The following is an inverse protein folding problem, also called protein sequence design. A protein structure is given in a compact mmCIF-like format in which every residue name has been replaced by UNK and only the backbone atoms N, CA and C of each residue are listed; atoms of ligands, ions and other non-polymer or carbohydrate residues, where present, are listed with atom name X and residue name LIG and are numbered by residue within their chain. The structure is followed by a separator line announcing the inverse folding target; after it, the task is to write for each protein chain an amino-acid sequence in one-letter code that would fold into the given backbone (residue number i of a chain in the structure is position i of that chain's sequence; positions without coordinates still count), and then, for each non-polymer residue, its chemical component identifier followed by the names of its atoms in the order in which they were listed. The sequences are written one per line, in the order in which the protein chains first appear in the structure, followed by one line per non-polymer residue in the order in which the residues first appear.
data_IF_984232678396
#
_entry.id   IF_984232678396
#
_cell.length_a   1.000
_cell.length_b   1.000
_cell.length_c   1.000
_cell.angle_alpha   90.00
_cell.angle_beta   90.00
_cell.angle_gamma   90.00
#
_symmetry.space_group_name_H-M   'P 1'
#
loop_
_entity.id
_entity.type
_entity.pdbx_description
1 polymer ?
#
# COMPACT_ATOMS: atom_id res chain seq x y z
N UNK A 1 17.60 29.93 15.74
CA UNK A 1 18.22 28.84 15.14
C UNK A 1 16.96 27.60 16.20
N UNK A 2 16.29 26.21 15.14
CA UNK A 2 15.95 25.66 15.80
C UNK A 2 14.52 25.34 15.59
N UNK A 3 14.17 25.55 14.35
CA UNK A 3 12.66 25.03 13.87
C UNK A 3 12.64 23.34 14.38
N UNK A 4 11.37 23.36 14.85
CA UNK A 4 11.34 22.03 15.56
C UNK A 4 11.28 21.23 14.26
N UNK A 5 11.73 19.96 14.11
CA UNK A 5 11.54 19.38 13.07
C UNK A 5 10.07 18.56 12.88
N UNK A 6 9.86 18.92 11.44
CA UNK A 6 8.62 18.84 10.97
C UNK A 6 8.26 16.66 11.60
N UNK A 7 8.02 16.73 12.55
CA UNK A 7 8.01 14.83 12.82
C UNK A 7 6.42 15.13 12.32
N UNK A 8 6.65 14.08 10.92
CA UNK A 8 5.12 13.65 10.17
C UNK A 8 4.60 14.26 9.13
N UNK A 9 5.16 14.51 8.54
CA UNK A 9 4.41 15.27 7.46
C UNK A 9 3.55 14.77 7.32
N UNK A 10 2.02 14.62 7.29
CA UNK A 10 0.85 13.86 7.58
C UNK A 10 -0.25 14.36 6.28
N UNK A 11 0.46 15.01 5.32
CA UNK A 11 -0.57 15.22 3.63
C UNK A 11 -0.95 13.83 3.33
N UNK A 12 -1.99 14.32 2.57
CA UNK A 12 -3.01 13.15 2.67
C UNK A 12 -2.65 12.58 1.20
N UNK A 13 -1.67 13.10 0.33
CA UNK A 13 -0.55 12.75 -0.87
C UNK A 13 0.00 10.98 -0.32
N UNK A 14 0.73 12.00 1.08
CA UNK A 14 2.16 11.35 1.56
C UNK A 14 1.38 10.15 2.11
N UNK A 15 0.50 10.18 2.92
CA UNK A 15 -0.81 9.37 3.87
C UNK A 15 -1.04 7.95 2.92
N UNK A 16 -1.36 8.25 1.75
CA UNK A 16 -2.01 7.25 0.39
C UNK A 16 -0.64 6.77 0.25
N UNK A 17 0.65 7.77 -0.43
CA UNK A 17 2.42 6.98 -0.64
C UNK A 17 2.59 6.10 0.25
N UNK A 18 2.52 6.01 1.40
CA UNK A 18 3.00 5.29 2.82
C UNK A 18 2.01 3.64 2.92
N UNK A 19 0.24 4.44 2.98
CA UNK A 19 -0.43 3.07 2.76
C UNK A 19 -0.05 2.69 1.39
N UNK A 20 0.25 2.82 0.55
CA UNK A 20 0.54 2.04 -1.17
C UNK A 20 2.12 1.17 -1.03
N UNK A 21 2.66 2.04 -0.41
CA UNK A 21 4.32 1.12 0.21
C UNK A 21 3.80 -0.10 0.69
N UNK A 22 3.15 -0.08 1.94
CA UNK A 22 3.00 -1.16 2.78
C UNK A 22 2.05 -2.39 2.29
N UNK A 23 0.76 -1.72 1.66
CA UNK A 23 0.10 -2.75 0.17
C UNK A 23 0.90 -3.16 -0.46
N UNK A 24 1.91 -2.82 -1.16
CA UNK A 24 2.85 -3.86 -1.92
C UNK A 24 4.10 -4.40 -1.10
N UNK A 25 4.23 -4.01 0.26
CA UNK A 25 5.55 -4.78 1.14
C UNK A 25 4.66 -6.24 2.09
N UNK A 26 2.86 -6.27 1.86
CA UNK A 26 2.18 -7.75 2.30
C UNK A 26 1.85 -8.23 0.78
N UNK A 27 2.05 -8.18 -0.19
CA UNK A 27 2.04 -8.59 -1.58
C UNK A 27 3.08 -9.75 -1.77
N UNK A 28 2.17 -10.98 -1.59
CA UNK A 28 3.20 -12.38 -2.20
C UNK A 28 3.37 -12.29 -3.30
N UNK A 29 4.60 -13.38 -3.58
CA UNK A 29 5.47 -13.30 -4.63
C UNK A 29 4.38 -14.07 -6.02
N UNK A 30 3.00 -14.51 -5.81
CA UNK A 30 1.57 -15.03 -6.35
C UNK A 30 1.02 -13.77 -6.73
N UNK A 31 1.36 -13.08 -6.12
CA UNK A 31 0.21 -11.57 -6.38
C UNK A 31 -0.81 -11.55 -5.42
N UNK A 32 -1.05 -12.21 -4.73
CA UNK A 32 -2.19 -12.12 -3.59
C UNK A 32 -1.64 -11.00 -2.52
N UNK A 33 -2.58 -10.55 -1.84
CA UNK A 33 -2.22 -9.56 -1.15
C UNK A 33 -3.26 -9.80 0.35
N UNK A 34 -3.06 -10.19 1.45
CA UNK A 34 -3.35 -10.61 2.58
C UNK A 34 -3.88 -8.78 3.58
N UNK A 35 -4.65 -9.20 5.01
CA UNK A 35 -4.83 -7.90 5.80
C UNK A 35 -3.80 -7.69 6.15
N UNK A 36 -2.57 -8.14 6.37
CA UNK A 36 -1.03 -8.03 6.69
C UNK A 36 -0.50 -9.25 6.75
N UNK A 37 0.66 -8.85 7.26
CA UNK A 37 1.77 -10.07 6.98
C UNK A 37 1.66 -10.98 7.65
N UNK A 38 1.28 -12.13 6.90
CA UNK A 38 0.47 -13.53 7.44
C UNK A 38 -0.58 -13.97 8.05
N UNK A 39 -0.96 -12.74 7.58
CA UNK A 39 -2.62 -12.96 7.81
C UNK A 39 -3.13 -13.65 7.19
N UNK A 40 -4.81 -13.51 6.95
CA UNK A 40 -5.59 -14.25 5.90
C UNK A 40 -6.00 -12.75 4.76
N UNK A 41 -6.46 -13.64 4.59
CA UNK A 41 -6.44 -13.46 2.47
C UNK A 41 -7.70 -13.42 2.26
N UNK A 42 -8.40 -12.22 1.67
CA UNK A 42 -10.04 -12.17 1.18
C UNK A 42 -9.90 -11.58 -0.11
N UNK A 43 -11.28 -11.98 -0.86
CA UNK A 43 -11.12 -11.63 -2.14
C UNK A 43 -10.89 -10.15 -2.54
N UNK A 44 -12.13 -9.73 -1.50
CA UNK A 44 -12.55 -7.91 -1.53
C UNK A 44 -11.33 -7.31 -1.02
N UNK A 45 -10.91 -7.70 0.09
CA UNK A 45 -9.13 -6.81 0.51
C UNK A 45 -8.76 -6.58 -0.47
N UNK A 46 -7.95 -7.89 -1.05
CA UNK A 46 -7.12 -7.82 -2.15
C UNK A 46 -7.74 -7.34 -3.47
N UNK A 47 -8.67 -7.28 -3.37
CA UNK A 47 -9.14 -6.51 -5.10
C UNK A 47 -8.94 -4.91 -4.80
N UNK A 48 -9.30 -4.79 -3.50
CA UNK A 48 -9.30 -2.97 -3.24
C UNK A 48 -8.20 -2.53 -2.87
N UNK A 49 -6.98 -3.32 -2.45
CA UNK A 49 -5.36 -3.23 -2.19
C UNK A 49 -4.82 -3.40 -3.66
N UNK A 50 -5.44 -3.96 -4.68
CA UNK A 50 -5.08 -3.91 -6.13
C UNK A 50 -5.01 -2.80 -6.67
N UNK A 51 -6.73 -1.86 -6.15
CA UNK A 51 -6.99 -0.74 -6.87
C UNK A 51 -6.55 0.67 -6.12
N UNK A 52 -6.10 0.44 -4.88
CA UNK A 52 -5.01 1.27 -3.90
C UNK A 52 -3.62 1.56 -4.88
N UNK A 53 -2.93 0.61 -5.36
CA UNK A 53 -1.95 0.35 -6.10
C UNK A 53 -1.91 0.98 -7.25
N UNK A 54 -3.21 0.59 -8.00
CA UNK A 54 -2.89 1.13 -9.13
C UNK A 54 -3.04 3.09 -9.08
N UNK A 55 -4.14 3.22 -8.24
CA UNK A 55 -4.46 5.01 -7.81
C UNK A 55 -2.81 5.53 -7.27
N UNK A 56 -1.98 4.62 -6.81
CA UNK A 56 -0.80 5.74 -6.59
C UNK A 56 0.71 5.25 -7.50
N UNK A 57 0.07 4.92 -8.93
CA UNK A 57 1.09 4.49 -10.01
C UNK A 57 1.67 2.98 -9.16
N UNK A 58 1.89 2.67 -8.56
CA UNK A 58 2.41 1.20 -8.28
C UNK A 58 1.63 0.11 -9.53
N UNK A 59 1.85 0.08 -10.88
CA UNK A 59 1.04 -0.34 -12.05
C UNK A 59 1.64 -1.80 -12.04
N UNK A 60 3.09 -2.49 -11.67
CA UNK A 60 3.02 -3.70 -12.12
C UNK A 60 2.65 -4.39 -10.63
N UNK A 61 2.74 -4.34 -9.70
CA UNK A 61 2.41 -4.48 -8.48
C UNK A 61 0.51 -5.01 -8.58
N UNK A 62 -0.12 -3.56 -8.97
CA UNK A 62 -1.22 -4.02 -9.17
C UNK A 62 -1.81 -5.15 -10.34
N UNK A 63 -0.85 -5.12 -11.03
CA UNK A 63 -1.30 -5.49 -12.25
C UNK A 63 -0.98 -7.34 -11.87
N UNK A 64 -0.03 -7.43 -11.30
CA UNK A 64 0.27 -8.49 -10.10
C UNK A 64 -0.96 -9.02 -9.43
N UNK A 65 -1.70 -8.52 -9.36
CA UNK A 65 -2.41 -8.82 -8.17
C UNK A 65 -3.87 -9.07 -9.54
N UNK A 66 -4.19 -8.85 -10.24
CA UNK A 66 -5.15 -8.96 -10.97
C UNK A 66 -4.75 -10.47 -11.80
#
# INVERSE_FOLDING_TARGET
MNQAPLQNDLTPSKMLDETAAYIASVQSPDGSIAWFVDGSADPWDHIEAAMGLATRGQIDAAKNAY
#
